data_IF_985360873737
#
_entry.id   IF_985360873737
#
_cell.length_a   1.000
_cell.length_b   1.000
_cell.length_c   1.000
_cell.angle_alpha   90.00
_cell.angle_beta   90.00
_cell.angle_gamma   90.00
#
_symmetry.space_group_name_H-M   'P 1'
#
loop_
_entity.id
_entity.type
_entity.pdbx_description
1 polymer ?
#
# COMPACT_ATOMS: atom_id res chain seq x y z
N UNK A 1 -28.08 2.35 -4.65
CA UNK A 1 -26.76 1.93 -5.25
C UNK A 1 -25.60 2.20 -4.06
N UNK A 2 -25.64 2.48 -2.95
CA UNK A 2 -25.16 2.56 -1.25
C UNK A 2 -26.60 1.84 -0.76
N UNK A 3 -26.81 0.58 -1.39
CA UNK A 3 -27.53 -0.02 -0.87
C UNK A 3 -26.05 -1.90 -0.09
N UNK A 4 -26.31 -1.85 1.02
CA UNK A 4 -25.59 -2.67 1.69
C UNK A 4 -25.53 -4.35 0.72
N UNK A 5 -23.96 -4.77 -0.10
CA UNK A 5 -24.48 -5.81 -0.69
C UNK A 5 -24.87 -6.82 0.47
N UNK A 6 -26.34 -7.83 0.08
CA UNK A 6 -26.24 -8.90 0.71
C UNK A 6 -25.19 -9.73 1.15
N UNK A 7 -24.00 -9.83 0.22
CA UNK A 7 -22.82 -10.10 0.25
C UNK A 7 -21.88 -9.47 0.95
N UNK A 8 -21.43 -9.82 1.78
CA UNK A 8 -20.14 -9.38 2.84
C UNK A 8 -18.91 -8.96 1.71
N UNK A 9 -18.76 -8.48 0.51
CA UNK A 9 -17.66 -8.71 -0.05
C UNK A 9 -16.87 -7.29 0.24
N UNK A 10 -15.19 -7.81 -0.26
CA UNK A 10 -14.25 -6.64 0.24
C UNK A 10 -14.58 -5.59 -0.91
N UNK A 11 -15.34 -4.42 -0.94
CA UNK A 11 -15.51 -3.97 -2.23
C UNK A 11 -14.37 -2.63 -1.81
N UNK A 12 -14.49 -1.48 -2.95
CA UNK A 12 -13.96 -0.17 -2.93
C UNK A 12 -14.11 0.38 -1.82
N UNK A 13 -13.49 1.16 -1.05
CA UNK A 13 -14.13 2.11 -0.11
C UNK A 13 -13.54 3.42 -0.24
N UNK A 14 -14.73 3.97 -0.44
CA UNK A 14 -14.79 5.41 -1.01
C UNK A 14 -15.07 6.71 -0.05
N UNK A 15 -14.36 7.75 0.11
CA UNK A 15 -15.02 8.92 0.72
C UNK A 15 -14.41 9.63 0.03
N UNK A 16 -15.51 10.94 0.12
CA UNK A 16 -15.52 12.64 -0.41
C UNK A 16 -15.56 13.45 0.74
N UNK A 17 -14.47 14.57 0.80
CA UNK A 17 -14.27 15.50 1.70
C UNK A 17 -14.97 17.16 1.52
N UNK A 18 -15.84 17.16 2.45
CA UNK A 18 -17.32 18.62 2.55
C UNK A 18 -16.42 19.07 3.50
N UNK A 19 -16.72 20.55 3.60
CA UNK A 19 -16.78 21.36 4.37
C UNK A 19 -18.36 21.96 5.16
N UNK A 20 -18.63 22.14 6.48
CA UNK A 20 -19.88 22.67 6.82
C UNK A 20 -19.97 24.54 6.60
N UNK A 21 -20.70 25.09 6.42
CA UNK A 21 -20.88 26.39 5.78
C UNK A 21 -20.81 27.41 7.34
N UNK A 22 -21.23 27.02 8.01
CA UNK A 22 -21.02 27.49 9.93
C UNK A 22 -19.50 27.84 9.99
N UNK A 23 -19.30 26.50 10.56
CA UNK A 23 -17.43 26.55 11.75
C UNK A 23 -16.29 26.05 10.23
N UNK A 24 -16.54 26.01 8.93
CA UNK A 24 -16.14 25.70 7.96
C UNK A 24 -15.20 24.50 8.72
N UNK A 25 -16.02 22.98 9.11
CA UNK A 25 -15.56 21.81 9.59
C UNK A 25 -15.54 20.78 8.67
N UNK A 26 -14.62 20.36 8.47
CA UNK A 26 -14.29 19.13 7.37
C UNK A 26 -15.06 17.74 8.32
N UNK A 27 -16.05 17.67 7.30
CA UNK A 27 -16.50 16.28 6.80
C UNK A 27 -16.51 15.23 5.91
N UNK A 28 -16.94 14.14 6.01
CA UNK A 28 -16.72 13.34 5.05
C UNK A 28 -17.67 12.16 4.88
N UNK A 29 -18.55 11.83 3.45
CA UNK A 29 -19.31 11.03 2.93
C UNK A 29 -18.69 9.71 2.61
N UNK A 30 -19.02 8.92 3.27
CA UNK A 30 -18.44 7.30 2.54
C UNK A 30 -19.52 6.01 2.44
N UNK A 31 -19.07 5.08 1.70
CA UNK A 31 -19.86 4.02 1.52
C UNK A 31 -19.28 2.93 2.47
N UNK A 32 -18.95 3.26 3.62
CA UNK A 32 -18.40 1.57 4.72
C UNK A 32 -18.84 2.55 5.88
N UNK A 33 -18.49 2.03 7.50
CA UNK A 33 -18.53 1.95 8.44
C UNK A 33 -17.04 1.69 9.04
N UNK A 34 -16.31 2.95 9.59
CA UNK A 34 -15.11 1.99 10.29
C UNK A 34 -15.08 1.37 11.61
N UNK A 35 -14.43 0.88 12.09
CA UNK A 35 -14.51 -0.02 13.64
C UNK A 35 -14.70 0.75 14.60
N UNK A 36 -14.12 1.99 14.33
CA UNK A 36 -15.00 3.06 15.44
C UNK A 36 -15.66 4.07 15.03
N UNK A 37 -16.24 5.03 16.14
CA UNK A 37 -16.73 6.07 15.94
C UNK A 37 -15.84 7.36 15.12
N UNK A 38 -15.98 8.24 14.66
CA UNK A 38 -14.97 9.16 14.46
C UNK A 38 -15.23 10.11 15.57
N UNK A 39 -14.24 10.23 17.11
CA UNK A 39 -14.66 10.89 18.23
C UNK A 39 -14.14 12.46 17.41
N UNK A 40 -15.20 13.00 18.49
CA UNK A 40 -14.83 14.73 18.28
C UNK A 40 -13.43 15.57 18.04
N UNK A 41 -12.15 14.54 17.93
CA UNK A 41 -10.87 14.91 18.29
C UNK A 41 -9.69 15.07 16.87
N UNK A 42 -10.51 14.27 16.27
CA UNK A 42 -10.21 13.92 15.02
C UNK A 42 -9.35 14.58 13.25
N UNK A 43 -10.26 15.85 14.10
CA UNK A 43 -9.98 17.22 13.04
C UNK A 43 -10.68 17.25 11.77
N UNK A 44 -11.44 15.96 12.02
CA UNK A 44 -13.01 15.99 11.17
C UNK A 44 -13.88 14.90 11.50
N UNK A 45 -14.99 14.85 10.95
CA UNK A 45 -16.17 13.85 10.86
C UNK A 45 -16.58 12.98 9.88
N UNK A 46 -17.28 11.76 10.27
CA UNK A 46 -17.76 11.16 8.56
C UNK A 46 -19.22 11.51 9.26
N UNK A 47 -20.04 12.22 8.03
CA UNK A 47 -21.36 12.24 8.23
C UNK A 47 -22.34 10.85 7.65
N UNK A 48 -23.19 10.11 9.00
CA UNK A 48 -23.35 9.08 8.87
C UNK A 48 -25.07 9.51 9.75
N UNK A 49 -26.12 9.77 9.10
CA UNK A 49 -27.29 9.87 9.67
C UNK A 49 -27.97 8.24 10.56
N UNK A 50 -28.15 8.35 11.46
CA UNK A 50 -29.08 7.39 12.42
C UNK A 50 -30.28 6.61 11.96
N UNK A 51 -31.12 7.37 10.75
CA UNK A 51 -31.34 6.75 9.62
C UNK A 51 -31.31 6.01 8.62
N UNK A 52 -31.26 5.29 8.30
CA UNK A 52 -30.79 5.19 7.24
C UNK A 52 -31.37 6.00 5.62
N UNK A 53 -32.55 6.42 5.49
CA UNK A 53 -33.27 6.76 4.93
C UNK A 53 -32.73 8.15 4.31
N UNK A 54 -32.35 8.87 5.28
CA UNK A 54 -31.29 9.84 5.43
C UNK A 54 -29.35 10.09 4.67
N UNK A 55 -29.14 8.54 4.63
CA UNK A 55 -27.81 8.47 3.62
C UNK A 55 -27.89 9.12 2.84
N UNK A 56 -27.00 10.32 2.90
CA UNK A 56 -26.59 10.64 1.29
C UNK A 56 -26.54 9.82 0.09
N UNK A 57 -27.16 10.25 -1.02
CA UNK A 57 -27.20 10.00 -2.42
C UNK A 57 -26.04 10.47 -3.37
N UNK A 58 -25.02 9.02 -3.73
CA UNK A 58 -24.04 9.68 -4.40
C UNK A 58 -24.13 11.21 -5.07
N UNK A 59 -24.60 11.21 -6.15
CA UNK A 59 -24.88 12.58 -6.45
C UNK A 59 -25.02 14.03 -5.88
N UNK A 60 -25.54 13.52 -4.44
CA UNK A 60 -25.69 14.40 -3.24
C UNK A 60 -24.36 14.76 -2.74
N UNK A 61 -23.55 13.08 -2.59
CA UNK A 61 -22.04 13.04 -2.15
C UNK A 61 -21.24 13.85 -3.06
N UNK A 62 -21.10 14.18 -4.23
CA UNK A 62 -20.78 14.27 -5.27
C UNK A 62 -21.31 15.71 -5.28
N UNK A 63 -22.49 16.65 -5.50
CA UNK A 63 -22.87 17.65 -5.59
C UNK A 63 -22.19 18.98 -4.16
N UNK A 64 -22.07 18.55 -2.90
CA UNK A 64 -21.49 18.50 -1.84
C UNK A 64 -19.94 18.59 -1.88
N UNK A 65 -18.84 17.75 -2.04
CA UNK A 65 -17.70 18.26 -2.28
C UNK A 65 -17.12 19.15 -3.11
N UNK A 66 -17.87 19.52 -4.45
CA UNK A 66 -17.44 20.14 -5.68
C UNK A 66 -18.19 21.61 -5.44
N UNK A 67 -18.88 21.98 -4.27
CA UNK A 67 -19.98 23.15 -4.57
C UNK A 67 -18.74 24.11 -3.96
N UNK A 68 -17.72 24.30 -4.86
CA UNK A 68 -17.09 25.21 -4.67
C UNK A 68 -17.41 27.35 -4.60
N UNK A 69 -17.24 27.59 -3.66
CA UNK A 69 -17.64 29.15 -3.33
C UNK A 69 -17.20 29.92 -4.32
N UNK A 70 -18.01 30.65 -4.46
CA UNK A 70 -17.95 32.20 -6.17
C UNK A 70 -18.10 30.99 -7.03
N UNK A 71 -18.35 29.75 -7.53
CA UNK A 71 -18.29 29.20 -8.30
C UNK A 71 -20.30 28.21 -8.29
N UNK A 72 -20.29 27.87 -7.06
CA UNK A 72 -21.07 26.99 -7.18
C UNK A 72 -22.21 27.54 -5.48
N UNK A 73 -23.27 27.52 -5.09
CA UNK A 73 -24.29 27.56 -4.18
C UNK A 73 -23.59 25.76 -3.27
N UNK A 74 -23.48 26.86 -1.94
CA UNK A 74 -23.74 25.28 -1.02
C UNK A 74 -24.64 24.25 -0.82
N UNK A 75 -24.58 23.09 -0.93
CA UNK A 75 -25.69 22.00 -1.18
C UNK A 75 -25.98 21.69 0.12
N UNK A 76 -27.56 21.67 0.40
CA UNK A 76 -27.87 21.05 1.71
C UNK A 76 -28.54 19.66 2.01
N UNK A 77 -27.78 18.95 2.68
CA UNK A 77 -28.39 17.82 2.71
C UNK A 77 -29.21 17.84 3.90
N UNK A 78 -31.06 17.29 3.38
CA UNK A 78 -31.89 17.23 4.59
C UNK A 78 -31.64 16.40 5.89
N UNK A 79 -32.07 16.82 6.79
CA UNK A 79 -31.80 16.48 7.86
C UNK A 79 -30.15 16.42 8.52
N UNK A 80 -29.18 17.22 7.43
CA UNK A 80 -28.02 16.66 7.76
C UNK A 80 -27.03 18.15 7.84
N UNK A 81 -27.88 19.21 7.18
CA UNK A 81 -27.28 20.07 7.29
C UNK A 81 -26.61 20.87 5.96
N UNK A 82 -25.83 21.77 5.74
CA UNK A 82 -25.58 22.44 4.44
C UNK A 82 -24.01 22.55 4.04
N UNK A 83 -23.66 22.03 3.14
CA UNK A 83 -22.26 21.61 3.07
C UNK A 83 -21.47 22.47 1.69
N UNK A 84 -20.31 22.30 1.82
CA UNK A 84 -19.89 23.44 0.48
C UNK A 84 -18.09 22.68 -0.13
N UNK A 85 -17.38 23.10 -1.05
CA UNK A 85 -16.46 21.67 -1.50
C UNK A 85 -15.17 21.68 -0.04
N UNK A 86 -14.79 20.62 -0.04
CA UNK A 86 -14.03 20.22 0.56
C UNK A 86 -12.55 20.80 0.46
N UNK A 87 -12.36 21.05 -0.51
CA UNK A 87 -10.90 21.68 -0.90
C UNK A 87 -10.69 22.98 0.04
N UNK A 88 -11.62 23.43 0.68
CA UNK A 88 -11.34 24.58 1.65
C UNK A 88 -10.48 24.53 2.95
N UNK A 89 -10.85 22.89 3.23
CA UNK A 89 -9.89 22.10 4.20
C UNK A 89 -8.73 21.49 3.91
N UNK A 90 -9.05 20.01 2.66
CA UNK A 90 -8.30 19.44 2.62
C UNK A 90 -8.20 19.03 0.70
N UNK A 91 -7.59 20.34 0.06
CA UNK A 91 -7.55 20.10 -1.61
C UNK A 91 -7.05 18.67 -1.88
N UNK A 92 -5.59 18.11 -1.09
CA UNK A 92 -5.12 16.86 -0.99
C UNK A 92 -5.72 16.65 0.04
N UNK A 93 -6.78 15.42 0.00
CA UNK A 93 -7.59 14.30 1.43
C UNK A 93 -6.15 13.23 1.46
N UNK A 94 -5.20 13.35 1.06
CA UNK A 94 -4.28 12.19 1.52
C UNK A 94 -4.48 11.98 3.16
N UNK A 95 -4.28 12.77 3.73
CA UNK A 95 -3.90 12.56 5.49
C UNK A 95 -5.37 11.88 5.58
N UNK A 96 -6.59 12.29 5.37
CA UNK A 96 -7.97 11.76 5.38
C UNK A 96 -7.91 10.42 5.32
N UNK A 97 -7.59 10.57 4.26
CA UNK A 97 -7.32 8.91 3.44
C UNK A 97 -6.62 8.07 4.55
N UNK A 98 -5.42 8.14 4.98
CA UNK A 98 -4.32 7.58 5.62
C UNK A 98 -5.37 7.23 6.91
N UNK A 99 -5.70 8.14 7.85
CA UNK A 99 -6.63 8.22 8.41
C UNK A 99 -7.43 6.82 8.58
N UNK A 100 -8.37 7.38 7.28
CA UNK A 100 -9.15 6.26 7.25
C UNK A 100 -8.78 5.07 6.71
N UNK A 101 -7.69 4.33 6.43
CA UNK A 101 -7.29 3.48 6.07
C UNK A 101 -6.64 2.98 6.99
N UNK A 102 -6.38 3.28 8.27
CA UNK A 102 -5.81 2.90 9.21
C UNK A 102 -7.20 2.41 10.22
N UNK A 103 -8.33 3.71 10.18
CA UNK A 103 -9.13 2.91 11.15
C UNK A 103 -10.06 2.00 10.47
N UNK A 104 -9.91 1.61 8.65
CA UNK A 104 -10.74 0.69 8.48
C UNK A 104 -9.94 -0.77 8.84
N UNK A 105 -8.57 -0.67 8.64
CA UNK A 105 -7.50 -1.90 9.44
C UNK A 105 -6.20 -1.85 9.99
N UNK A 106 -6.81 -1.30 11.16
CA UNK A 106 -5.78 -0.99 12.32
C UNK A 106 -4.63 -1.87 12.56
N UNK A 107 -4.63 -3.34 12.20
CA UNK A 107 -3.89 -3.90 12.15
C UNK A 107 -2.88 -4.56 10.96
N UNK A 108 -2.94 -3.60 9.97
CA UNK A 108 -2.26 -3.76 8.89
C UNK A 108 -1.78 -2.37 8.50
N UNK A 109 -0.12 -2.34 7.71
CA UNK A 109 0.20 -1.36 7.46
C UNK A 109 -0.18 -0.75 5.89
N UNK A 110 -0.36 0.24 5.24
CA UNK A 110 -0.75 0.64 4.13
C UNK A 110 0.32 0.27 2.85
N UNK A 111 -0.13 -0.69 1.98
CA UNK A 111 1.00 -1.15 1.07
C UNK A 111 1.69 -0.11 -0.06
N UNK A 112 0.48 0.50 -0.27
CA UNK A 112 1.13 1.49 -1.47
C UNK A 112 0.02 2.61 -1.26
N UNK A 113 0.82 4.19 -1.61
CA UNK A 113 -0.18 5.39 -1.79
C UNK A 113 0.19 6.14 -2.48
N UNK A 114 -0.95 6.38 -3.84
CA UNK A 114 -0.95 7.04 -4.63
C UNK A 114 -1.79 7.99 -4.77
N UNK A 115 -0.91 9.80 -4.64
CA UNK A 115 -1.94 10.81 -4.65
C UNK A 115 -2.05 11.07 -6.53
N UNK A 116 -3.29 11.90 -6.91
CA UNK A 116 -2.88 11.90 -8.04
C UNK A 116 -3.11 13.75 -7.94
N UNK A 117 -2.95 14.72 -8.01
CA UNK A 117 -2.94 16.24 -8.54
C UNK A 117 -3.50 16.27 -9.51
N UNK A 118 -3.98 17.67 -9.95
CA UNK A 118 -4.63 18.38 -10.94
C UNK A 118 -3.91 19.16 -11.67
N UNK A 119 -2.49 19.44 -11.47
CA UNK A 119 -1.60 20.19 -11.94
C UNK A 119 -1.31 21.42 -10.62
N UNK A 120 -0.12 21.94 -10.94
CA UNK A 120 0.08 23.47 -10.56
C UNK A 120 0.78 24.33 -11.18
N UNK A 121 0.32 25.54 -10.93
CA UNK A 121 1.22 26.51 -11.85
C UNK A 121 2.69 26.62 -11.48
N UNK A 122 3.75 26.92 -12.66
CA UNK A 122 5.03 26.99 -12.22
C UNK A 122 5.23 27.89 -11.27
N UNK A 123 5.75 27.92 -10.39
CA UNK A 123 6.59 28.40 -9.61
C UNK A 123 7.44 30.16 -10.48
N UNK A 124 6.39 31.21 -10.60
CA UNK A 124 6.61 32.30 -11.07
C UNK A 124 7.72 33.22 -9.62
N UNK A 125 8.92 32.82 -10.23
CA UNK A 125 9.89 34.00 -9.73
C UNK A 125 9.26 34.91 -8.28
N UNK A 126 9.12 35.02 -7.54
CA UNK A 126 8.34 36.46 -6.94
C UNK A 126 8.85 37.77 -7.25
N UNK A 127 7.77 38.38 -7.92
CA UNK A 127 7.64 39.68 -8.76
C UNK A 127 8.93 40.77 -7.67
N UNK A 128 9.44 40.76 -7.97
CA UNK A 128 10.47 41.90 -7.35
C UNK A 128 9.43 43.15 -6.92
N UNK A 129 9.02 43.25 -5.56
CA UNK A 129 8.17 44.37 -4.90
C UNK A 129 8.65 46.22 -5.90
N UNK A 130 7.73 46.03 -6.97
CA UNK A 130 8.32 47.72 -7.53
C UNK A 130 7.85 48.49 -6.90
N UNK A 131 7.96 49.13 -5.93
CA UNK A 131 7.80 50.27 -4.57
C UNK A 131 7.44 51.58 -5.89
N UNK A 132 6.04 51.90 -5.66
CA UNK A 132 5.53 53.00 -6.60
C UNK A 132 3.84 53.16 -6.73
N UNK A 133 3.28 52.26 -6.68
CA UNK A 133 1.93 51.96 -7.72
C UNK A 133 1.19 51.71 -6.68
N UNK A 134 0.21 52.67 -5.98
CA UNK A 134 -1.01 51.71 -4.89
C UNK A 134 -2.25 52.46 -5.67
N UNK A 135 -2.99 51.75 -6.37
CA UNK A 135 -4.51 52.12 -6.72
C UNK A 135 -5.17 51.62 -4.54
N UNK A 136 -6.67 52.27 -4.90
CA UNK A 136 -6.61 51.67 -3.16
C UNK A 136 -8.01 50.69 -3.58
N UNK A 137 -8.61 50.28 -5.07
CA UNK A 137 -9.13 49.14 -4.90
C UNK A 137 -8.54 47.87 -5.18
N UNK A 138 -7.57 47.51 -4.85
CA UNK A 138 -6.96 46.02 -5.02
C UNK A 138 -6.68 45.56 -3.56
N UNK A 139 -7.62 46.00 -2.91
CA UNK A 139 -6.78 45.71 -1.32
C UNK A 139 -7.63 45.22 0.08
N UNK A 140 -8.66 44.21 -0.56
CA UNK A 140 -9.27 43.25 0.24
C UNK A 140 -9.17 41.84 -0.03
N UNK A 141 -9.98 41.80 -1.41
CA UNK A 141 -10.41 40.22 -1.62
C UNK A 141 -9.64 39.88 -1.98
N UNK A 142 -8.20 40.21 -3.19
CA UNK A 142 -7.57 39.52 -3.97
C UNK A 142 -6.21 38.89 -2.77
N UNK A 143 -6.24 39.57 -1.55
CA UNK A 143 -5.13 39.05 -0.75
C UNK A 143 -5.61 37.42 0.25
N UNK A 144 -7.01 37.86 0.37
CA UNK A 144 -7.77 36.66 1.11
C UNK A 144 -7.86 35.62 0.38
N UNK A 145 -8.36 35.52 -0.91
CA UNK A 145 -8.35 34.67 -2.09
C UNK A 145 -7.01 34.15 -2.28
N UNK A 146 -6.62 35.11 -2.61
CA UNK A 146 -4.89 34.39 -3.08
C UNK A 146 -3.99 33.77 -1.55
N UNK A 147 -4.69 33.93 -0.25
CA UNK A 147 -4.17 33.55 0.86
C UNK A 147 -5.12 31.99 1.07
N UNK A 148 -6.33 32.35 0.35
CA UNK A 148 -7.07 31.24 0.14
C UNK A 148 -6.76 29.83 -0.57
N UNK A 149 -6.21 30.46 -1.76
CA UNK A 149 -5.89 29.53 -2.77
C UNK A 149 -4.67 28.93 -2.46
N UNK A 150 -3.47 29.89 -1.93
CA UNK A 150 -2.03 28.79 -1.42
C UNK A 150 -2.37 27.93 -0.15
N UNK A 151 -3.70 28.04 0.33
CA UNK A 151 -4.45 26.76 1.06
C UNK A 151 -4.76 25.52 0.86
N UNK A 152 -4.71 25.92 -0.40
CA UNK A 152 -5.27 25.12 -1.61
C UNK A 152 -4.12 24.04 -2.37
N UNK A 153 -2.88 24.38 -1.94
CA UNK A 153 -1.68 23.96 -2.44
C UNK A 153 -1.71 22.42 -1.90
N UNK A 154 -2.08 21.67 -2.59
CA UNK A 154 -1.74 20.08 -2.52
C UNK A 154 -0.65 19.49 -2.21
N UNK A 155 0.22 20.45 -2.91
CA UNK A 155 1.32 19.81 -2.72
C UNK A 155 2.28 20.09 -2.24
N UNK A 156 2.27 21.68 -0.97
CA UNK A 156 2.46 21.59 0.35
C UNK A 156 2.11 20.66 1.36
N UNK A 157 0.77 20.30 1.32
CA UNK A 157 0.12 18.93 1.92
C UNK A 157 0.82 17.81 1.58
N UNK A 158 1.31 17.51 0.85
CA UNK A 158 2.29 16.15 -0.17
C UNK A 158 3.44 16.09 0.30
N UNK A 159 4.45 17.33 0.13
CA UNK A 159 5.59 17.59 0.94
C UNK A 159 5.72 17.34 2.49
N UNK A 160 4.56 18.45 3.16
CA UNK A 160 4.53 18.15 4.58
C UNK A 160 4.61 16.56 5.40
N UNK A 161 3.91 15.71 4.45
CA UNK A 161 3.29 14.00 4.81
C UNK A 161 4.84 13.67 4.54
N UNK A 162 5.77 13.81 3.09
CA UNK A 162 6.57 12.87 3.02
C UNK A 162 8.03 13.92 4.31
N UNK A 163 8.04 15.15 4.28
CA UNK A 163 8.36 14.91 5.80
C UNK A 163 8.69 14.38 7.10
N UNK A 164 7.35 13.89 7.56
CA UNK A 164 7.16 12.69 8.69
C UNK A 164 7.28 11.56 8.10
N UNK A 165 7.54 10.72 7.03
CA UNK A 165 7.29 9.66 6.62
C UNK A 165 8.80 9.06 7.05
N UNK A 166 9.15 7.86 7.61
CA UNK A 166 10.82 7.45 7.42
C UNK A 166 11.39 6.82 6.29
N UNK A 167 12.23 6.85 5.79
CA UNK A 167 13.05 6.69 4.92
C UNK A 167 12.21 5.54 4.03
N UNK A 168 12.24 4.52 4.97
CA UNK A 168 11.49 2.87 4.55
C UNK A 168 9.78 3.17 4.03
N UNK A 169 9.14 4.25 4.73
CA UNK A 169 8.00 4.64 4.21
C UNK A 169 7.64 4.86 2.76
N UNK A 170 8.74 5.99 2.41
CA UNK A 170 8.82 7.04 1.10
C UNK A 170 8.56 6.13 0.15
N UNK A 171 9.26 4.95 -0.42
CA UNK A 171 8.98 3.78 -1.70
C UNK A 171 7.32 3.51 -1.40
N UNK A 172 6.60 3.32 -0.60
CA UNK A 172 5.03 3.31 -0.90
C UNK A 172 4.34 4.35 -1.29
N UNK A 173 4.85 5.51 -1.53
CA UNK A 173 4.52 6.89 -1.87
C UNK A 173 4.83 7.57 -2.76
N UNK A 174 3.46 7.73 -3.84
CA UNK A 174 3.98 8.33 -4.85
C UNK A 174 3.09 9.34 -5.28
N UNK A 175 3.09 10.18 -5.58
CA UNK A 175 2.46 11.50 -6.21
C UNK A 175 2.56 12.10 -7.66
N UNK A 176 1.66 11.57 -8.43
CA UNK A 176 1.55 12.08 -10.26
C UNK A 176 0.73 13.45 -10.20
N UNK A 177 1.62 14.22 -10.45
CA UNK A 177 1.45 16.21 -10.73
C UNK A 177 1.50 16.82 -11.76
N UNK A 178 1.13 17.00 -12.49
CA UNK A 178 1.89 18.18 -13.93
C UNK A 178 1.95 19.40 -13.72
N UNK A 179 3.02 19.67 -13.92
CA UNK A 179 3.23 21.42 -13.86
C UNK A 179 2.99 22.14 -15.02
N UNK A 180 2.00 23.26 -14.81
CA UNK A 180 1.41 23.85 -16.13
C UNK A 180 2.67 24.98 -16.60
N UNK A 181 2.83 24.42 -18.56
CA UNK A 181 3.65 25.53 -19.00
C UNK A 181 3.16 27.05 -19.09
N UNK A 182 2.23 27.02 -18.35
CA UNK A 182 1.97 28.80 -18.64
C UNK A 182 1.08 29.09 -17.29
N UNK A 183 -0.24 30.06 -17.10
CA UNK A 183 -1.18 29.87 -16.51
C UNK A 183 -1.60 28.85 -16.22
N UNK A 184 -2.18 28.73 -14.83
CA UNK A 184 -3.08 27.87 -14.71
C UNK A 184 -4.35 28.44 -14.95
N UNK A 185 -5.23 27.50 -15.56
CA UNK A 185 -6.34 27.81 -16.30
C UNK A 185 -7.90 28.19 -14.99
N UNK A 186 -8.45 28.98 -15.75
CA UNK A 186 -9.51 28.68 -14.56
C UNK A 186 -10.10 27.59 -14.06
N UNK A 187 -10.61 27.51 -12.88
CA UNK A 187 -11.56 26.09 -13.01
C UNK A 187 -12.64 25.90 -13.50
N UNK A 188 -12.91 26.52 -13.92
CA UNK A 188 -14.41 27.00 -14.70
C UNK A 188 -14.21 26.99 -16.38
N UNK A 189 -13.06 26.90 -16.95
CA UNK A 189 -12.32 27.13 -18.12
C UNK A 189 -12.78 25.33 -19.03
N UNK A 190 -14.07 25.14 -19.42
CA UNK A 190 -14.13 23.72 -20.27
C UNK A 190 -13.32 23.81 -21.30
N UNK A 191 -12.99 24.83 -21.96
CA UNK A 191 -12.06 25.06 -23.41
C UNK A 191 -10.56 24.67 -23.08
N UNK A 192 -9.97 24.77 -21.48
CA UNK A 192 -8.98 24.04 -21.44
C UNK A 192 -8.62 22.75 -21.75
N UNK A 193 -9.54 21.74 -21.43
CA UNK A 193 -9.69 20.82 -21.30
C UNK A 193 -8.89 19.44 -22.45
N UNK A 194 -9.28 19.54 -23.28
CA UNK A 194 -8.18 19.25 -24.69
C UNK A 194 -6.80 19.83 -24.47
N UNK A 195 -6.38 21.03 -23.95
CA UNK A 195 -5.11 21.06 -23.81
C UNK A 195 -4.26 20.41 -22.46
N UNK A 196 -5.00 20.50 -21.40
CA UNK A 196 -4.58 19.79 -20.25
C UNK A 196 -4.39 18.39 -20.73
N UNK A 197 -5.38 17.74 -21.44
CA UNK A 197 -5.49 16.12 -21.48
C UNK A 197 -3.78 15.96 -22.26
N UNK A 198 -3.78 17.02 -23.55
CA UNK A 198 -2.38 16.83 -24.13
C UNK A 198 -1.70 17.33 -23.13
N UNK A 199 -1.27 18.75 -22.24
CA UNK A 199 -0.35 18.68 -21.91
C UNK A 199 0.05 17.46 -20.67
N UNK A 200 -0.88 16.27 -20.22
CA UNK A 200 -0.77 15.32 -19.54
C UNK A 200 0.21 14.60 -19.94
N UNK A 201 -0.20 13.93 -21.00
CA UNK A 201 0.36 12.96 -22.17
C UNK A 201 1.67 13.49 -22.58
N UNK A 202 1.77 14.82 -23.13
CA UNK A 202 3.32 15.61 -23.25
C UNK A 202 4.21 15.52 -22.04
N UNK A 203 3.34 15.25 -20.67
CA UNK A 203 4.80 15.52 -19.64
C UNK A 203 4.65 14.73 -18.81
N UNK A 204 4.47 13.42 -18.70
CA UNK A 204 3.90 12.02 -17.82
C UNK A 204 5.66 11.61 -18.44
N UNK A 205 5.87 11.04 -16.63
CA UNK A 205 6.96 10.74 -16.55
C UNK A 205 6.70 9.08 -16.24
N UNK A 206 6.76 8.13 -17.65
CA UNK A 206 7.46 6.85 -18.38
C UNK A 206 7.74 5.89 -17.01
N UNK A 207 9.01 6.32 -16.85
CA UNK A 207 9.85 6.05 -15.35
C UNK A 207 8.88 5.80 -14.27
N UNK A 208 8.68 7.09 -13.93
CA UNK A 208 7.78 7.22 -12.61
C UNK A 208 6.54 6.65 -12.52
N UNK A 209 5.40 6.37 -14.04
CA UNK A 209 4.49 5.52 -13.80
C UNK A 209 4.67 4.16 -13.72
N UNK A 210 5.87 3.37 -14.48
CA UNK A 210 6.30 2.21 -14.14
C UNK A 210 6.66 1.97 -12.94
N UNK A 211 7.09 2.67 -12.00
CA UNK A 211 7.33 2.37 -10.74
C UNK A 211 6.46 2.39 -10.21
N UNK A 212 5.28 3.17 -10.19
CA UNK A 212 3.72 3.32 -9.30
C UNK A 212 3.26 1.54 -10.20
N UNK A 213 3.01 1.66 -11.11
CA UNK A 213 2.30 0.76 -11.93
C UNK A 213 2.98 -1.14 -11.17
N UNK A 214 4.03 -0.93 -10.79
CA UNK A 214 4.98 -2.23 -10.46
C UNK A 214 4.58 -2.38 -8.81
N UNK A 215 4.51 -1.02 -8.12
CA UNK A 215 4.14 -1.14 -7.20
C UNK A 215 2.38 -1.63 -6.76
N UNK A 216 1.91 -1.24 -7.45
CA UNK A 216 0.37 -1.47 -7.48
C UNK A 216 0.15 -2.84 -7.77
N UNK A 217 0.70 -3.23 -8.93
CA UNK A 217 0.37 -4.45 -9.44
C UNK A 217 1.63 -5.59 -8.39
N UNK A 218 2.36 -5.30 -7.16
CA UNK A 218 2.85 -6.06 -6.34
C UNK A 218 2.11 -6.30 -5.18
N UNK A 219 1.40 -5.39 -4.45
CA UNK A 219 0.12 -5.27 -3.89
C UNK A 219 -0.96 -6.39 -3.84
N UNK A 220 -1.33 -6.99 -5.04
CA UNK A 220 -2.23 -7.67 -5.45
C UNK A 220 -1.57 -9.17 -5.17
N UNK A 221 -0.21 -9.37 -4.98
CA UNK A 221 0.11 -10.54 -4.43
C UNK A 221 -0.01 -10.02 -2.94
N UNK A 222 -0.39 -11.78 -2.15
CA UNK A 222 -0.06 -11.56 -0.89
C UNK A 222 0.47 -13.38 -0.09
N UNK A 223 0.68 -13.35 0.75
CA UNK A 223 1.28 -14.50 1.26
C UNK A 223 0.54 -15.18 2.87
N UNK A 224 0.09 -16.49 2.60
CA UNK A 224 -0.94 -17.27 3.35
C UNK A 224 0.04 -18.42 3.93
N UNK A 225 -0.08 -18.67 5.04
CA UNK A 225 0.92 -19.46 5.77
C UNK A 225 -0.30 -20.71 5.75
N UNK A 226 0.09 -21.82 5.39
CA UNK A 226 -0.63 -23.28 5.50
C UNK A 226 -0.86 -23.54 6.26
N UNK A 227 0.57 -23.85 7.47
CA UNK A 227 0.16 -24.43 9.02
C UNK A 227 1.49 -23.48 10.17
N UNK A 228 0.78 -23.31 10.64
CA UNK A 228 1.68 -22.59 11.99
C UNK A 228 3.36 -23.31 12.04
N UNK A 229 4.51 -22.52 11.89
CA UNK A 229 6.05 -22.43 11.84
C UNK A 229 6.34 -24.03 13.08
N UNK A 230 7.25 -24.47 12.25
CA UNK A 230 7.34 -25.76 12.69
C UNK A 230 8.86 -25.71 13.52
N UNK A 231 9.10 -25.41 14.35
CA UNK A 231 10.59 -25.96 15.12
C UNK A 231 11.40 -26.70 14.63
N UNK A 232 12.23 -26.65 13.79
CA UNK A 232 13.07 -27.71 13.45
C UNK A 232 14.27 -27.90 14.22
N UNK A 233 15.22 -29.38 14.34
CA UNK A 233 16.04 -29.94 14.75
C UNK A 233 17.65 -28.99 14.84
N UNK A 234 17.54 -27.88 13.47
CA UNK A 234 18.64 -27.16 12.87
C UNK A 234 18.37 -25.51 13.66
N UNK A 235 17.44 -25.49 14.48
CA UNK A 235 17.19 -24.36 15.97
C UNK A 235 16.70 -23.09 14.72
N UNK A 236 16.01 -23.70 13.84
CA UNK A 236 14.78 -22.48 12.90
C UNK A 236 13.53 -22.79 13.17
N UNK A 237 12.95 -22.37 12.88
CA UNK A 237 11.40 -22.38 12.32
C UNK A 237 11.11 -22.46 10.60
N UNK A 238 10.74 -23.33 10.44
CA UNK A 238 10.57 -23.44 9.30
C UNK A 238 8.66 -22.95 9.01
N UNK A 239 8.62 -22.28 8.12
CA UNK A 239 7.44 -21.57 7.92
C UNK A 239 7.41 -21.99 6.53
N UNK A 240 6.35 -22.84 6.04
CA UNK A 240 5.71 -23.05 4.77
C UNK A 240 4.08 -22.49 4.50
N UNK A 241 4.18 -21.93 3.33
CA UNK A 241 3.17 -21.25 2.80
C UNK A 241 2.78 -21.12 1.32
N UNK A 242 2.24 -20.06 1.20
CA UNK A 242 1.77 -19.80 -0.14
C UNK A 242 1.80 -18.33 -0.76
N UNK A 243 2.41 -17.57 -1.59
CA UNK A 243 1.40 -16.44 -2.58
C UNK A 243 1.19 -16.70 -3.46
N UNK A 244 0.05 -16.06 -2.91
CA UNK A 244 -1.40 -16.04 -3.72
C UNK A 244 -2.11 -14.61 -4.31
N UNK A 245 -2.52 -14.62 -5.09
CA UNK A 245 -2.97 -12.96 -6.26
C UNK A 245 -4.18 -13.15 -5.50
N UNK A 246 -4.89 -11.26 -5.28
CA UNK A 246 -6.59 -11.01 -5.49
C UNK A 246 -6.26 -10.56 -6.82
N UNK A 247 -7.84 -11.39 -7.07
CA UNK A 247 -8.48 -11.09 -8.89
C UNK A 247 -8.01 -11.91 -9.62
N UNK A 248 -8.00 -11.16 -10.46
CA UNK A 248 -7.32 -12.14 -11.71
C UNK A 248 -5.75 -11.71 -12.30
N UNK A 249 -5.14 -13.04 -11.89
CA UNK A 249 -3.48 -13.14 -11.89
C UNK A 249 -3.26 -12.54 -13.53
N UNK A 250 -3.64 -13.01 -14.43
CA UNK A 250 -3.98 -13.40 -15.85
C UNK A 250 -3.36 -11.73 -16.35
N UNK A 251 -4.56 -10.91 -15.64
CA UNK A 251 -4.03 -9.66 -16.15
C UNK A 251 -2.85 -8.74 -15.29
N UNK A 252 -2.79 -9.34 -14.20
CA UNK A 252 -1.53 -9.16 -13.53
C UNK A 252 -0.35 -8.95 -13.57
N UNK A 253 -0.15 -10.07 -14.48
CA UNK A 253 0.80 -10.81 -15.21
C UNK A 253 1.72 -9.97 -16.18
N UNK A 254 0.25 -9.58 -17.00
CA UNK A 254 0.19 -9.30 -18.33
C UNK A 254 0.70 -7.71 -18.00
N UNK A 255 0.12 -6.84 -17.25
CA UNK A 255 0.93 -5.95 -16.33
C UNK A 255 2.26 -5.45 -15.74
N UNK A 256 2.47 -6.59 -15.09
CA UNK A 256 3.69 -6.78 -15.28
C UNK A 256 4.78 -6.94 -16.39
N UNK A 257 4.40 -7.62 -17.52
CA UNK A 257 5.35 -7.78 -18.97
C UNK A 257 5.01 -6.74 -19.28
N UNK A 258 4.29 -5.75 -19.27
CA UNK A 258 4.01 -4.80 -20.13
C UNK A 258 5.26 -3.26 -19.37
N UNK A 259 5.50 -3.98 -18.40
CA UNK A 259 6.88 -2.46 -17.83
C UNK A 259 8.14 -3.64 -17.80
N UNK A 260 8.20 -4.93 -18.09
CA UNK A 260 9.54 -5.60 -18.64
C UNK A 260 8.94 -6.86 -19.07
N UNK A 261 9.38 -6.30 -20.21
CA UNK A 261 9.39 -7.76 -21.65
C UNK A 261 9.88 -8.82 -21.17
N UNK A 262 11.29 -8.27 -20.51
CA UNK A 262 12.15 -9.69 -20.69
C UNK A 262 12.32 -10.00 -19.71
N UNK A 263 12.34 -9.22 -18.32
CA UNK A 263 12.36 -9.61 -16.61
C UNK A 263 12.46 -10.71 -16.32
N UNK A 264 12.49 -11.33 -15.85
CA UNK A 264 12.13 -12.62 -14.78
C UNK A 264 11.02 -12.08 -13.80
N UNK A 265 10.38 -12.73 -13.39
CA UNK A 265 9.32 -12.87 -12.37
C UNK A 265 9.24 -13.66 -11.39
N UNK A 266 10.17 -13.19 -10.37
CA UNK A 266 10.00 -14.16 -9.09
C UNK A 266 10.00 -13.94 -7.74
N UNK A 267 10.06 -14.21 -6.59
CA UNK A 267 10.11 -13.96 -5.45
C UNK A 267 11.43 -14.16 -4.68
N UNK A 268 11.21 -13.07 -3.44
CA UNK A 268 12.61 -13.43 -2.65
C UNK A 268 11.95 -12.77 -1.77
N UNK A 269 12.86 -13.47 -0.49
CA UNK A 269 12.99 -12.92 1.04
C UNK A 269 14.20 -12.03 1.22
N UNK A 270 14.20 -11.97 2.32
CA UNK A 270 15.40 -11.07 3.11
C UNK A 270 16.47 -11.96 2.82
N UNK A 271 16.85 -12.97 2.90
CA UNK A 271 17.90 -13.96 2.69
C UNK A 271 18.13 -14.72 1.54
N UNK A 272 17.18 -15.41 0.75
CA UNK A 272 16.69 -16.08 -0.49
C UNK A 272 15.69 -15.94 -1.55
N UNK A 273 16.37 -15.92 -2.62
CA UNK A 273 14.81 -16.41 -3.33
C UNK A 273 14.29 -17.58 -3.57
N UNK A 274 12.92 -17.13 -3.09
CA UNK A 274 11.91 -17.70 -3.33
C UNK A 274 11.19 -19.08 -4.44
N UNK A 275 12.12 -18.61 -5.59
CA UNK A 275 11.34 -18.95 -6.81
C UNK A 275 11.35 -18.10 -7.93
N UNK A 276 11.69 -18.32 -9.11
CA UNK A 276 10.78 -17.96 -10.38
C UNK A 276 9.13 -18.33 -10.43
N UNK A 277 8.55 -17.62 -10.81
CA UNK A 277 7.02 -17.39 -11.37
C UNK A 277 7.37 -18.56 -12.50
N UNK A 278 6.26 -19.49 -12.21
CA UNK A 278 5.80 -20.35 -13.30
C UNK A 278 4.27 -20.77 -13.62
N UNK A 279 3.81 -20.68 -15.07
CA UNK A 279 2.17 -20.66 -14.85
C UNK A 279 2.01 -22.16 -14.78
N UNK A 280 2.50 -22.82 -15.08
CA UNK A 280 2.44 -24.33 -15.42
C UNK A 280 2.50 -24.96 -13.77
N UNK A 281 3.01 -24.26 -13.03
CA UNK A 281 2.98 -25.29 -11.86
C UNK A 281 2.60 -24.34 -10.42
N UNK A 282 2.89 -23.22 -10.41
CA UNK A 282 2.07 -21.87 -9.41
C UNK A 282 0.56 -21.80 -9.41
N UNK A 283 0.15 -22.62 -10.28
CA UNK A 283 -1.43 -22.15 -10.47
C UNK A 283 -2.17 -23.71 -9.50
N UNK A 284 -3.52 -23.91 -9.06
CA UNK A 284 -4.43 -25.07 -8.58
C UNK A 284 -4.89 -25.38 -9.82
N UNK A 285 -4.35 -26.40 -10.33
CA UNK A 285 -5.25 -27.65 -11.19
C UNK A 285 -6.48 -27.42 -11.43
N UNK A 286 -6.89 -27.39 -10.54
CA UNK A 286 -8.79 -27.45 -10.16
C UNK A 286 -9.42 -26.28 -10.38
N UNK A 287 -9.10 -25.21 -9.38
CA UNK A 287 -9.59 -23.64 -9.36
C UNK A 287 -9.01 -22.73 -10.54
N UNK A 288 -7.53 -23.48 -11.09
CA UNK A 288 -7.27 -22.33 -11.76
C UNK A 288 -6.77 -21.19 -11.59
N UNK A 289 -6.46 -20.84 -9.22
CA UNK A 289 -6.30 -19.54 -9.06
C UNK A 289 -4.69 -19.74 -8.62
N UNK A 290 -3.94 -18.59 -8.53
CA UNK A 290 -2.75 -18.64 -8.20
C UNK A 290 -2.25 -19.07 -7.25
N UNK A 291 -1.14 -19.64 -7.29
CA UNK A 291 -1.11 -19.82 -5.63
C UNK A 291 0.21 -20.58 -6.00
N UNK A 292 1.62 -19.78 -5.90
CA UNK A 292 3.31 -20.31 -5.48
C UNK A 292 3.49 -20.79 -3.99
N UNK A 293 4.10 -21.88 -4.11
CA UNK A 293 4.37 -22.60 -2.84
C UNK A 293 5.81 -22.07 -2.46
N UNK A 294 5.89 -21.28 -1.32
CA UNK A 294 7.22 -21.11 -1.10
C UNK A 294 7.64 -21.69 0.59
N UNK A 295 8.83 -21.97 0.96
CA UNK A 295 9.62 -22.12 2.04
C UNK A 295 10.56 -21.46 2.45
N UNK A 296 10.69 -20.79 3.49
CA UNK A 296 11.81 -20.10 4.42
C UNK A 296 11.49 -20.21 5.48
N UNK A 297 12.92 -20.31 6.38
CA UNK A 297 13.29 -20.21 7.83
C UNK A 297 13.51 -18.96 8.32
N UNK A 298 12.62 -18.79 10.18
CA UNK A 298 12.98 -17.29 10.51
C UNK A 298 13.90 -18.43 12.00
N UNK A 299 14.69 -17.25 12.65
CA UNK A 299 14.98 -17.69 13.58
C UNK A 299 14.05 -17.59 14.74
N UNK A 300 13.76 -16.82 15.08
CA UNK A 300 12.01 -16.51 16.02
C UNK A 300 10.61 -16.45 15.06
N UNK A 301 9.72 -17.05 15.50
CA UNK A 301 8.13 -16.23 14.89
C UNK A 301 7.99 -15.04 14.84
N UNK A 302 8.52 -14.08 16.24
CA UNK A 302 8.19 -12.40 16.22
C UNK A 302 9.71 -11.44 15.25
N UNK A 303 10.26 -12.65 14.37
CA UNK A 303 11.00 -11.89 13.56
C UNK A 303 10.42 -11.45 12.35
N UNK A 304 10.83 -10.02 12.01
CA UNK A 304 9.98 -9.06 10.81
C UNK A 304 10.76 -10.05 9.38
N UNK A 305 9.57 -10.82 8.49
CA UNK A 305 10.45 -11.33 7.41
C UNK A 305 9.88 -9.51 6.03
N UNK A 306 10.45 -9.59 5.40
CA UNK A 306 9.75 -9.13 3.87
C UNK A 306 9.71 -10.38 2.97
N UNK A 307 8.80 -10.16 2.25
CA UNK A 307 8.58 -11.22 0.83
C UNK A 307 8.23 -10.03 0.04
N UNK A 308 9.40 -9.98 -1.06
CA UNK A 308 9.05 -9.11 -2.30
C UNK A 308 9.11 -9.86 -3.45
N UNK A 309 8.31 -9.40 -4.59
CA UNK A 309 8.21 -9.58 -5.79
C UNK A 309 9.29 -8.91 -6.74
N UNK A 310 9.87 -9.91 -7.77
CA UNK A 310 10.91 -9.57 -8.42
C UNK A 310 10.83 -9.13 -9.63
N UNK A 311 11.23 -8.12 -10.56
CA UNK A 311 11.03 -7.95 -11.90
C UNK A 311 12.31 -7.56 -12.57
N UNK A 312 13.04 -8.37 -12.97
CA UNK A 312 14.40 -8.58 -13.29
C UNK A 312 14.97 -8.02 -11.73
N UNK A 313 16.03 -6.51 -12.17
CA UNK A 313 16.61 -6.17 -11.12
C UNK A 313 15.32 -5.13 -10.31
N UNK A 314 14.43 -4.67 -10.47
CA UNK A 314 13.66 -4.21 -9.50
C UNK A 314 12.98 -4.74 -7.97
N UNK A 315 12.89 -4.70 -7.23
CA UNK A 315 12.18 -5.22 -6.70
C UNK A 315 10.92 -4.35 -5.56
N UNK A 316 10.18 -5.01 -5.39
CA UNK A 316 8.40 -4.33 -4.71
C UNK A 316 8.07 -5.29 -3.40
N UNK A 317 7.88 -4.56 -2.05
CA UNK A 317 7.38 -5.75 -0.93
C UNK A 317 6.11 -6.21 -1.89
N UNK A 318 5.39 -7.37 -1.12
CA UNK A 318 3.86 -7.86 -1.79
C UNK A 318 3.36 -7.43 -0.34
N UNK A 319 2.09 -7.76 -0.58
CA UNK A 319 0.84 -6.46 0.31
C UNK A 319 1.27 -7.90 1.98
N UNK A 320 1.36 -7.35 2.80
CA UNK A 320 1.14 -6.96 4.30
C UNK A 320 2.55 -7.52 4.79
N UNK A 321 3.84 -6.71 3.75
CA UNK A 321 4.56 -6.93 4.55
C UNK A 321 5.80 -5.71 4.50
N UNK A 322 6.88 -5.44 5.22
CA UNK A 322 7.17 -6.49 6.58
C UNK A 322 6.72 -6.96 8.26
N UNK A 323 6.84 -8.17 8.13
CA UNK A 323 5.52 -8.47 8.90
C UNK A 323 6.25 -9.71 9.64
N UNK A 324 5.78 -10.18 11.13
CA UNK A 324 6.11 -11.24 11.60
C UNK A 324 5.34 -12.55 11.01
N UNK A 325 5.63 -13.62 11.57
CA UNK A 325 5.06 -15.40 10.92
C UNK A 325 4.11 -15.34 12.07
N UNK A 326 4.70 -14.61 13.46
CA UNK A 326 3.44 -15.39 14.51
C UNK A 326 2.25 -13.86 14.72
N UNK A 327 2.67 -13.08 13.75
CA UNK A 327 1.18 -12.27 13.11
C UNK A 327 0.28 -12.65 12.35
N UNK A 328 1.17 -13.92 11.10
CA UNK A 328 0.33 -14.57 10.41
C UNK A 328 -0.31 -15.50 11.21
N UNK A 329 0.48 -16.07 11.41
CA UNK A 329 -0.41 -17.32 12.51
C UNK A 329 -1.44 -17.05 13.51
N UNK A 330 -1.49 -15.61 13.79
CA UNK A 330 -2.72 -15.39 15.21
C UNK A 330 -3.77 -15.25 14.17
N UNK A 331 -3.46 -13.79 12.98
CA UNK A 331 -4.75 -13.36 12.39
C UNK A 331 -5.16 -14.70 10.91
N UNK A 332 -4.60 -16.00 10.91
CA UNK A 332 -4.95 -16.97 9.94
C UNK A 332 -5.81 -17.86 11.12
N UNK A 333 -5.30 -17.76 12.38
CA UNK A 333 -5.82 -18.69 13.48
C UNK A 333 -5.14 -20.17 13.76
N UNK A 334 -4.06 -20.08 13.12
CA UNK A 334 -3.48 -21.27 13.32
C UNK A 334 -2.53 -21.91 14.66
N UNK A 335 -2.49 -21.20 15.49
CA UNK A 335 -2.35 -21.27 16.98
C UNK A 335 -3.41 -21.52 17.73
N UNK A 336 -4.86 -22.22 17.22
CA UNK A 336 -6.16 -22.05 18.10
C UNK A 336 -6.25 -23.70 18.20
N UNK A 337 -6.28 -24.17 19.66
CA UNK A 337 -6.32 -25.74 19.76
C UNK A 337 -6.98 -26.19 19.41
N UNK A 338 -8.63 -25.60 18.62
CA UNK A 338 -9.81 -26.34 18.23
C UNK A 338 -9.65 -26.22 16.77
N UNK A 339 -9.10 -24.96 15.82
CA UNK A 339 -8.65 -25.48 14.48
C UNK A 339 -7.64 -26.19 13.89
N UNK A 340 -7.49 -27.73 14.40
CA UNK A 340 -7.39 -28.81 13.52
C UNK A 340 -8.10 -28.41 11.76
N UNK A 341 -7.38 -28.17 10.72
CA UNK A 341 -8.04 -27.61 9.93
C UNK A 341 -8.49 -29.10 9.07
N UNK A 342 -8.29 -30.11 10.17
CA UNK A 342 -8.39 -31.76 9.05
C UNK A 342 -9.92 -32.78 9.96
N UNK A 343 -10.90 -31.80 10.72
CA UNK A 343 -11.62 -31.71 11.26
C UNK A 343 -13.04 -31.50 10.99
N UNK A 344 -13.33 -30.56 9.90
CA UNK A 344 -14.29 -29.79 9.40
C UNK A 344 -15.23 -30.87 8.12
N UNK A 345 -16.35 -31.67 8.69
CA UNK A 345 -17.05 -32.63 7.92
C UNK A 345 -16.99 -32.39 6.11
N UNK A 346 -16.78 -33.56 5.55
CA UNK A 346 -15.81 -33.72 4.11
C UNK A 346 -17.45 -33.67 3.36
N UNK A 347 -18.61 -32.98 3.60
CA UNK A 347 -19.78 -32.94 2.56
C UNK A 347 -19.80 -31.90 1.78
N UNK A 348 -19.35 -32.11 0.54
CA UNK A 348 -19.95 -31.49 -0.88
C UNK A 348 -18.89 -30.02 -1.54
N UNK A 349 -17.84 -29.94 -1.73
CA UNK A 349 -17.99 -28.75 -2.84
C UNK A 349 -15.87 -29.19 -3.15
N UNK A 350 -16.41 -29.62 -4.88
CA UNK A 350 -15.02 -29.79 -5.79
C UNK A 350 -14.37 -28.80 -5.73
N UNK A 351 -14.37 -27.40 -5.05
CA UNK A 351 -12.93 -27.10 -5.95
C UNK A 351 -12.78 -25.56 -4.49
N UNK A 352 -12.58 -25.46 -3.31
CA UNK A 352 -12.02 -24.11 -2.92
C UNK A 352 -10.96 -24.40 -2.45
N UNK A 353 -9.43 -23.29 -3.09
CA UNK A 353 -7.98 -23.32 -2.76
C UNK A 353 -7.67 -23.31 -1.43
N UNK A 354 -7.94 -24.60 -0.61
CA UNK A 354 -6.91 -25.00 0.60
C UNK A 354 -7.39 -26.47 0.92
N UNK A 355 -7.01 -27.20 -0.43
CA UNK A 355 -6.95 -28.87 0.36
C UNK A 355 -6.20 -29.16 -1.22
N UNK A 356 -4.82 -29.31 -1.85
CA UNK A 356 -3.62 -30.09 -2.08
C UNK A 356 -2.77 -30.56 -1.00
N UNK A 357 -2.60 -31.30 -0.29
CA UNK A 357 -2.36 -32.61 -0.35
C UNK A 357 -2.49 -33.59 -0.92
N UNK A 358 -1.77 -34.52 -2.13
CA UNK A 358 -0.06 -34.55 -1.55
C UNK A 358 0.62 -34.56 -2.75
N UNK A 359 1.99 -34.86 -2.87
CA UNK A 359 3.18 -35.59 -3.30
C UNK A 359 4.07 -34.24 -4.08
N UNK A 360 5.18 -33.58 -3.21
CA UNK A 360 6.12 -33.37 -2.86
C UNK A 360 7.31 -34.35 -2.31
N UNK A 361 7.66 -34.72 -3.56
CA UNK A 361 8.92 -35.60 -3.50
C UNK A 361 10.25 -35.19 -2.55
N UNK A 362 10.31 -35.82 -1.40
CA UNK A 362 11.87 -35.41 -0.87
C UNK A 362 13.04 -35.64 -1.64
N UNK A 363 13.53 -34.46 -2.41
CA UNK A 363 14.46 -34.42 -2.78
C UNK A 363 15.40 -33.73 -1.77
N UNK A 364 16.26 -34.11 -0.98
CA UNK A 364 16.85 -33.35 -0.29
C UNK A 364 17.61 -31.96 -0.66
N UNK A 365 17.40 -30.96 0.03
CA UNK A 365 17.83 -29.83 -0.52
C UNK A 365 19.29 -29.70 0.30
N UNK A 366 20.37 -30.72 -0.63
CA UNK A 366 21.74 -30.56 0.00
C UNK A 366 22.51 -29.74 0.14
N UNK A 367 22.48 -28.79 1.49
CA UNK A 367 23.96 -27.85 0.89
C UNK A 367 24.96 -28.29 1.22
N UNK A 368 25.22 -27.82 0.02
CA UNK A 368 26.59 -27.34 -0.09
C UNK A 368 27.17 -25.91 1.10
N UNK A 369 28.12 -27.29 1.63
CA UNK A 369 28.91 -26.75 2.62
C UNK A 369 30.22 -27.12 2.13
N UNK A 370 30.68 -24.94 1.81
CA UNK A 370 32.15 -25.13 1.43
C UNK A 370 32.67 -25.38 2.58
N UNK A 371 33.63 -26.64 2.87
CA UNK A 371 34.49 -26.99 4.03
C UNK A 371 35.73 -26.48 3.45
N UNK A 372 36.32 -25.19 3.83
CA UNK A 372 37.80 -25.27 3.05
C UNK A 372 38.28 -26.37 4.49
N UNK A 373 39.24 -27.27 3.53
CA UNK A 373 40.11 -28.22 3.96
C UNK A 373 41.14 -27.64 4.30
N UNK A 374 41.64 -27.33 5.98
CA UNK A 374 42.92 -26.83 6.71
C UNK A 374 43.26 -28.50 6.66
N UNK A 375 44.34 -29.24 6.30
CA UNK A 375 45.01 -30.30 6.39
C UNK A 375 46.23 -30.45 5.26
N UNK A 376 47.31 -29.93 5.46
CA UNK A 376 48.43 -30.40 4.85
C UNK A 376 49.67 -29.56 5.34
N UNK A 377 49.64 -29.73 6.67
CA UNK A 377 51.64 -29.20 6.94
C UNK A 377 51.85 -30.66 7.70
N UNK A 378 52.77 -31.86 7.31
CA UNK A 378 53.78 -33.07 7.63
C UNK A 378 54.62 -32.73 8.94
N UNK A 379 54.60 -33.42 9.98
CA UNK A 379 55.51 -33.31 10.57
C UNK A 379 57.18 -33.74 9.62
N UNK A 380 57.71 -32.76 10.52
CA UNK A 380 59.54 -32.77 10.43
C UNK A 380 60.27 -33.06 12.14
N UNK A 381 60.38 -34.00 12.18
CA UNK A 381 60.95 -34.77 12.95
C UNK A 381 62.28 -33.78 13.29
N UNK A 382 63.11 -32.82 14.69
CA UNK A 382 64.07 -32.74 15.04
C UNK A 382 64.31 -33.06 16.26
N UNK A 383 65.37 -33.56 16.37
CA UNK A 383 66.30 -34.00 17.40
C UNK A 383 66.62 -32.91 18.45
N UNK A 384 66.21 -32.91 19.56
CA UNK A 384 67.39 -32.59 20.52
C UNK A 384 67.36 -33.16 21.88
N UNK A 385 68.30 -33.84 22.80
CA UNK A 385 68.13 -34.24 23.78
C UNK A 385 68.09 -34.01 25.26
N UNK A 386 68.51 -34.52 26.15
CA UNK A 386 69.00 -34.25 27.71
C UNK A 386 67.77 -33.71 28.57
N UNK A 387 67.27 -34.57 29.24
CA UNK A 387 67.87 -35.49 30.23
C UNK A 387 67.21 -35.18 31.79
N UNK A 388 67.40 -35.90 32.61
CA UNK A 388 67.10 -35.74 34.20
C UNK A 388 65.81 -35.93 34.51
N UNK A 389 65.51 -37.20 35.79
CA UNK A 389 65.30 -37.25 36.85
C UNK A 389 64.49 -36.33 37.76
N UNK A 390 62.77 -36.56 38.24
CA UNK A 390 63.23 -37.33 39.31
C UNK A 390 62.99 -37.21 40.49
N UNK A 391 61.65 -37.39 41.03
CA UNK A 391 61.40 -37.13 42.78
C UNK A 391 60.16 -36.82 42.86
N UNK A 392 58.72 -37.21 43.70
CA UNK A 392 58.10 -37.81 44.15
C UNK A 392 58.34 -36.39 45.69
N UNK A 393 56.78 -35.88 45.18
CA UNK A 393 55.88 -35.85 46.61
C UNK A 393 54.75 -35.05 45.98
#
# INVERSE_FOLDING_TARGET
>A
MFDYPETGMSGVKLAVTTTTTGRASTRIITNYNGAAYVGANHGYDAIRPQESALEPLLWQAGRATSAAPGLFAPYELNGIGTFQDGALRHNNPINIALWESNRIWPRTSTDAVLSLGTGTAAATPSPHTIPGRRTLEEKFIPRLCRSFLTSLDGELTWRSLLCSLGKEALDRFFRLNIEFRGYEPRLDDVSAIDELSRSVNAAKDDKQLNAVKLALLATSFFFELRRAPKFDSSGFYICQGEICVRGDYVRILMGLRSIDKTGTIGFWNDQQSLGRLDLDTDKCSVCNRFCKQVCFFVRHPMEKVSIALALGERRRQISGFPQTVSWFSSEQHLDTPFYHKETADPLAWKCECRRHEDQVPSSSIKRRSSAMSLANITSKRMKHTDSLDGISA
#
